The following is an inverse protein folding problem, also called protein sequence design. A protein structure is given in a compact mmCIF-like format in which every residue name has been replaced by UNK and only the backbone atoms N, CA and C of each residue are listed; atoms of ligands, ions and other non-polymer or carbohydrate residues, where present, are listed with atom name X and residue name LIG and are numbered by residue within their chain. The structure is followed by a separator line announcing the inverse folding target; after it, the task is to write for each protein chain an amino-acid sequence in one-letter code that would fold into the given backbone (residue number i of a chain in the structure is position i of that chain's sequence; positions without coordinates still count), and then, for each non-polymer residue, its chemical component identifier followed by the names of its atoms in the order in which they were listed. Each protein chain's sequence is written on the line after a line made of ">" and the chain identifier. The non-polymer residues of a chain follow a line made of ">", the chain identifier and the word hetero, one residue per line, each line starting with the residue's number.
data_IF_506978508054
#
_entry.id   IF_506978508054
#
_cell.length_a   1.000
_cell.length_b   1.000
_cell.length_c   1.000
_cell.angle_alpha   90.00
_cell.angle_beta   90.00
_cell.angle_gamma   90.00
#
_symmetry.space_group_name_H-M   'P 1'
#
loop_
_entity.id
_entity.type
_entity.pdbx_description
1 polymer ?
#
# COMPACT_ATOMS: atom_id res chain seq x y z
N UNK A 1 -17.97 3.93 -22.20
CA UNK A 1 -18.85 3.83 -21.05
C UNK A 1 -19.41 5.50 -21.44
N UNK A 2 -20.67 5.72 -21.05
CA UNK A 2 -20.85 6.78 -20.59
C UNK A 2 -20.18 7.70 -19.24
N UNK A 3 -20.26 9.14 -19.61
CA UNK A 3 -19.10 9.85 -18.54
C UNK A 3 -19.45 9.48 -17.13
N UNK A 4 -20.81 9.24 -17.03
CA UNK A 4 -21.21 8.68 -15.47
C UNK A 4 -20.23 7.34 -15.05
N UNK A 5 -20.47 6.69 -15.81
CA UNK A 5 -19.53 5.06 -15.85
C UNK A 5 -17.82 5.27 -15.59
N UNK A 6 -17.10 6.41 -16.23
CA UNK A 6 -16.04 7.07 -16.76
C UNK A 6 -15.70 7.51 -14.76
N UNK A 7 -16.68 8.53 -14.30
CA UNK A 7 -16.44 9.17 -13.15
C UNK A 7 -16.72 7.76 -11.53
N UNK A 8 -17.66 6.67 -12.36
CA UNK A 8 -17.80 5.99 -10.91
C UNK A 8 -16.48 5.28 -10.81
N UNK A 9 -15.52 4.75 -12.05
CA UNK A 9 -13.96 4.02 -12.20
C UNK A 9 -13.30 4.94 -11.37
N UNK A 10 -13.26 6.19 -11.97
CA UNK A 10 -12.05 7.10 -11.07
C UNK A 10 -12.44 7.32 -9.57
N UNK A 11 -14.04 7.35 -9.37
CA UNK A 11 -14.10 7.53 -7.50
C UNK A 11 -13.55 5.92 -6.95
N UNK A 12 -13.51 4.95 -7.69
CA UNK A 12 -13.62 3.80 -7.03
C UNK A 12 -11.97 3.80 -6.91
N UNK A 13 -11.18 4.21 -8.17
CA UNK A 13 -9.46 4.47 -7.78
C UNK A 13 -9.18 5.39 -6.96
N UNK A 14 -9.91 6.38 -6.98
CA UNK A 14 -9.29 7.38 -5.53
C UNK A 14 -10.08 6.63 -4.66
N UNK A 15 -10.91 5.89 -3.97
CA UNK A 15 -10.87 5.39 -2.80
C UNK A 15 -9.56 3.91 -2.45
N UNK A 16 -9.78 4.08 -3.61
CA UNK A 16 -8.22 2.46 -3.84
C UNK A 16 -6.99 3.34 -3.37
N UNK A 17 -6.55 4.49 -3.95
CA UNK A 17 -5.48 4.94 -3.42
C UNK A 17 -5.40 5.74 -2.29
N UNK A 18 -6.89 6.42 -1.69
CA UNK A 18 -6.91 6.42 0.34
C UNK A 18 -6.47 5.31 0.89
N UNK A 19 -7.52 4.21 0.48
CA UNK A 19 -6.86 3.04 0.99
C UNK A 19 -5.46 2.07 1.05
N UNK A 20 -4.42 3.09 0.13
CA UNK A 20 -3.28 2.83 0.30
C UNK A 20 -2.44 3.22 1.78
N UNK A 21 -3.48 4.37 1.50
CA UNK A 21 -2.80 5.07 3.33
C UNK A 21 -3.52 4.11 4.61
N UNK A 22 -4.31 3.75 4.37
CA UNK A 22 -5.01 2.80 5.30
C UNK A 22 -4.55 1.11 5.09
N UNK A 23 -3.54 0.68 5.78
CA UNK A 23 -3.17 -1.04 5.12
C UNK A 23 -3.80 -1.70 5.57
N UNK A 24 -5.21 -1.98 5.86
CA UNK A 24 -6.39 -2.53 6.00
C UNK A 24 -7.20 -2.91 4.56
N UNK A 25 -6.99 -1.85 3.57
CA UNK A 25 -7.16 -1.96 2.13
C UNK A 25 -6.36 -2.34 0.97
N UNK A 26 -7.12 -3.21 0.32
CA UNK A 26 -5.86 -3.18 -0.84
C UNK A 26 -6.06 -2.13 -1.98
N UNK A 27 -5.36 -1.10 -1.44
CA UNK A 27 -5.85 -0.12 -2.25
C UNK A 27 -5.16 -0.58 -3.72
N UNK A 28 -4.08 -0.94 -4.03
CA UNK A 28 -3.94 -0.92 -5.61
C UNK A 28 -4.67 -2.17 -6.87
N UNK A 29 -5.33 -3.11 -5.73
CA UNK A 29 -6.49 -3.84 -5.86
C UNK A 29 -7.36 -3.49 -6.82
N UNK A 30 -7.92 -2.47 -5.96
CA UNK A 30 -8.93 -1.34 -6.09
C UNK A 30 -8.95 -0.89 -7.11
N UNK A 31 -7.55 0.32 -7.51
CA UNK A 31 -7.49 0.53 -8.74
C UNK A 31 -7.65 -0.38 -9.97
N UNK A 32 -6.74 -1.28 -9.74
CA UNK A 32 -6.12 -2.35 -10.58
C UNK A 32 -8.15 -3.23 -11.17
N UNK A 33 -8.56 -3.40 -10.45
CA UNK A 33 -10.25 -3.66 -10.46
C UNK A 33 -10.81 -3.04 -11.57
N UNK A 34 -10.69 -1.87 -10.93
CA UNK A 34 -11.54 -0.53 -11.14
C UNK A 34 -11.07 -0.29 -12.98
N UNK A 35 -9.55 -0.29 -13.57
CA UNK A 35 -9.67 -0.71 -14.85
C UNK A 35 -9.87 -1.86 -15.66
N UNK A 36 -9.88 -3.05 -14.86
CA UNK A 36 -10.34 -4.07 -15.28
C UNK A 36 -11.74 -4.08 -15.62
N UNK A 37 -12.73 -3.52 -15.10
CA UNK A 37 -14.07 -3.28 -14.88
C UNK A 37 -14.59 -2.14 -16.26
N UNK A 38 -13.15 -1.06 -16.19
CA UNK A 38 -13.37 -0.37 -17.25
C UNK A 38 -13.16 -0.97 -18.61
N UNK A 39 -11.98 -1.67 -18.91
CA UNK A 39 -11.85 -2.42 -20.07
C UNK A 39 -13.04 -3.33 -20.42
N UNK A 40 -13.27 -4.14 -19.53
CA UNK A 40 -14.15 -5.43 -20.01
C UNK A 40 -15.52 -4.37 -20.64
N UNK A 41 -16.10 -3.54 -19.68
CA UNK A 41 -17.39 -2.78 -20.29
C UNK A 41 -17.85 -2.52 -21.57
N UNK A 42 -16.45 -1.93 -22.18
CA UNK A 42 -16.61 -0.80 -23.47
C UNK A 42 -15.90 -2.05 -24.78
N UNK A 43 -15.39 -2.84 -24.25
CA UNK A 43 -14.81 -3.78 -25.16
C UNK A 43 -14.21 -3.31 -26.05
N UNK A 44 -12.46 -3.48 -26.34
CA UNK A 44 -11.51 -2.97 -27.48
C UNK A 44 -10.02 -2.82 -27.09
N UNK A 45 -9.49 -3.46 -28.47
CA UNK A 45 -8.04 -4.14 -27.98
C UNK A 45 -7.32 -2.88 -27.43
N UNK A 46 -7.29 -1.10 -27.37
CA UNK A 46 -6.36 -0.43 -26.68
C UNK A 46 -7.19 -0.13 -25.16
N UNK A 47 -8.13 -0.77 -25.01
CA UNK A 47 -8.43 -0.57 -23.84
C UNK A 47 -8.19 -1.63 -22.90
N UNK A 48 -8.06 -2.93 -23.50
CA UNK A 48 -6.98 -4.34 -22.63
C UNK A 48 -5.88 -3.96 -22.87
N UNK A 49 -5.10 -3.54 -23.88
CA UNK A 49 -3.82 -3.12 -23.71
C UNK A 49 -3.15 -2.38 -22.18
N UNK A 50 -4.47 -1.62 -21.90
CA UNK A 50 -4.34 -0.53 -20.32
C UNK A 50 -4.08 -1.59 -19.63
N UNK A 51 -5.41 -2.29 -19.50
CA UNK A 51 -5.60 -3.44 -18.44
C UNK A 51 -4.48 -4.63 -18.41
N UNK A 52 -3.93 -4.46 -19.06
CA UNK A 52 -2.24 -5.75 -19.12
C UNK A 52 -1.56 -4.14 -18.45
N UNK A 53 -1.48 -3.35 -18.87
CA UNK A 53 -0.25 -2.55 -18.52
C UNK A 53 -0.49 -2.08 -17.00
N UNK A 54 -2.17 -1.81 -16.55
CA UNK A 54 -2.08 -1.96 -15.10
C UNK A 54 -1.56 -2.83 -14.41
N UNK A 55 -1.91 -4.23 -14.59
CA UNK A 55 -1.47 -5.72 -13.98
C UNK A 55 0.11 -5.66 -13.82
N UNK A 56 0.66 -4.80 -15.07
CA UNK A 56 2.47 -5.09 -14.84
C UNK A 56 2.66 -4.31 -14.29
N UNK A 57 2.52 -2.97 -13.57
CA UNK A 57 2.60 -2.22 -12.59
C UNK A 57 1.88 -2.68 -11.42
N UNK A 58 0.86 -3.10 -10.82
CA UNK A 58 0.42 -4.21 -10.03
C UNK A 58 1.37 -5.12 -9.65
N UNK A 59 1.97 -5.71 -10.61
CA UNK A 59 2.42 -6.78 -10.03
C UNK A 59 4.08 -6.46 -9.50
N UNK A 60 4.81 -5.07 -10.92
CA UNK A 60 5.83 -4.72 -9.94
C UNK A 60 6.23 -3.90 -9.29
N UNK A 61 4.46 -2.88 -8.73
CA UNK A 61 4.73 -2.27 -7.46
C UNK A 61 4.60 -3.24 -6.30
N UNK A 62 3.93 -4.06 -6.10
CA UNK A 62 3.72 -5.42 -5.32
C UNK A 62 5.02 -6.09 -4.92
N UNK A 63 5.78 -6.22 -5.98
CA UNK A 63 7.28 -6.92 -5.65
C UNK A 63 8.16 -5.54 -5.31
N UNK A 64 7.77 -4.47 -5.53
CA UNK A 64 8.98 -3.36 -5.11
C UNK A 64 8.77 -3.07 -3.65
N UNK A 65 7.10 -3.23 -3.58
CA UNK A 65 6.90 -3.01 -1.89
C UNK A 65 7.51 -3.76 -0.94
N UNK A 66 7.38 -4.96 -1.34
CA UNK A 66 8.65 -5.70 -0.52
C UNK A 66 9.67 -5.94 -0.40
N UNK A 67 10.56 -5.97 -1.77
CA UNK A 67 11.94 -5.89 -2.01
C UNK A 67 12.52 -4.48 -1.11
N UNK A 68 12.04 -3.44 -1.89
CA UNK A 68 12.95 -2.18 -1.35
C UNK A 68 12.68 -2.24 -0.14
N UNK A 69 11.89 -2.16 1.16
CA UNK A 69 12.07 -2.09 2.28
C UNK A 69 12.99 -3.80 3.08
N UNK A 70 13.13 -4.53 2.76
CA UNK A 70 13.68 -5.94 3.00
C UNK A 70 15.34 -5.33 2.41
N UNK A 71 15.71 -4.25 1.63
CA UNK A 71 17.19 -4.64 1.37
C UNK A 71 17.22 -2.85 2.64
N UNK A 72 16.30 -2.58 2.90
CA UNK A 72 16.95 -0.90 3.98
C UNK A 72 17.04 -1.90 5.35
N UNK A 73 16.28 -2.74 5.71
CA UNK A 73 15.58 -3.30 6.90
C UNK A 73 16.87 -4.67 7.21
N UNK A 74 17.83 -4.72 5.96
CA UNK A 74 18.93 -5.72 6.16
C UNK A 74 19.59 -5.65 6.88
N UNK A 75 19.84 -4.01 7.47
CA UNK A 75 20.53 -3.15 8.49
C UNK A 75 20.42 -3.92 10.03
N UNK A 76 18.82 -3.73 10.53
CA UNK A 76 18.31 -3.57 11.36
C UNK A 76 17.83 -5.02 12.35
N UNK A 77 17.22 -5.70 11.34
CA UNK A 77 17.26 -7.23 11.74
C UNK A 77 16.36 -7.48 12.57
N UNK A 78 15.20 -6.60 12.62
CA UNK A 78 13.92 -6.66 13.02
C UNK A 78 13.30 -8.11 12.70
N UNK A 79 13.40 -9.60 13.90
CA UNK A 79 12.37 -10.99 13.34
C UNK A 79 11.10 -10.24 12.81
N UNK A 80 10.50 -11.70 11.85
CA UNK A 80 9.03 -11.52 11.73
C UNK A 80 8.09 -11.66 12.75
N UNK A 81 8.62 -12.02 13.96
CA UNK A 81 7.64 -11.83 14.94
C UNK A 81 7.25 -10.26 15.70
N UNK A 82 8.62 -9.66 15.61
CA UNK A 82 8.29 -8.04 15.84
C UNK A 82 7.36 -7.18 14.58
N UNK A 83 7.41 -8.22 13.27
CA UNK A 83 7.02 -7.11 12.16
C UNK A 83 5.56 -7.51 12.45
N UNK A 84 4.74 -8.94 13.13
CA UNK A 84 3.55 -9.60 13.13
C UNK A 84 3.00 -8.81 14.35
N UNK A 85 3.91 -8.47 15.75
CA UNK A 85 3.65 -8.01 17.01
C UNK A 85 2.98 -6.33 16.22
N UNK A 86 3.73 -5.96 15.35
CA UNK A 86 3.48 -4.60 15.26
C UNK A 86 2.05 -4.35 14.34
N UNK A 87 1.89 -5.36 13.64
CA UNK A 87 0.42 -5.75 12.36
C UNK A 87 -0.71 -5.55 13.52
N UNK A 88 -0.71 -6.71 14.27
CA UNK A 88 -1.80 -6.61 15.31
C UNK A 88 -1.60 -5.79 16.41
N UNK A 89 -0.71 -4.52 17.04
CA UNK A 89 -0.67 -3.35 17.85
C UNK A 89 -1.14 -2.53 16.80
N UNK A 90 -1.04 -2.58 15.15
CA UNK A 90 -1.77 -1.26 14.71
C UNK A 90 -3.13 -1.84 14.25
N UNK A 91 -3.73 -3.46 14.25
CA UNK A 91 -5.15 -3.27 14.15
C UNK A 91 -5.79 -3.46 15.34
N UNK A 92 -5.01 -3.44 16.49
CA UNK A 92 -6.10 -3.46 17.62
C UNK A 92 -5.80 -1.75 18.06
N UNK A 93 -4.90 -1.10 18.09
CA UNK A 93 -4.83 0.49 17.83
C UNK A 93 -6.01 1.58 17.35
N UNK A 94 -6.23 0.65 15.95
CA UNK A 94 -7.71 1.03 15.03
C UNK A 94 -8.62 1.26 15.70
N UNK A 95 -9.38 -0.16 15.88
CA UNK A 95 -10.47 0.05 16.64
C UNK A 95 -10.76 0.50 18.20
N UNK A 96 -9.59 1.06 18.70
CA UNK A 96 -9.74 2.21 20.04
C UNK A 96 -10.13 3.46 19.42
N UNK A 97 -8.77 4.00 18.42
CA UNK A 97 -8.65 5.15 18.12
C UNK A 97 -8.60 5.18 16.20
N UNK A 98 -9.61 5.47 15.51
CA UNK A 98 -8.92 5.25 14.17
C UNK A 98 -8.31 5.65 13.70
N UNK A 99 -6.77 5.74 12.78
CA UNK A 99 -5.89 6.39 12.13
C UNK A 99 -5.19 6.50 12.92
N UNK A 100 -5.06 7.10 14.13
CA UNK A 100 -3.72 7.20 15.47
C UNK A 100 -3.81 5.85 16.39
N UNK A 101 -4.71 5.51 16.53
CA UNK A 101 -4.59 4.13 16.89
C UNK A 101 -3.45 3.18 16.25
N UNK A 102 -3.92 3.12 15.17
CA UNK A 102 -3.22 2.26 13.94
C UNK A 102 -1.51 2.74 14.13
N UNK A 103 -1.09 4.01 14.05
CA UNK A 103 0.10 4.52 14.12
C UNK A 103 0.50 4.26 15.65
N UNK A 104 -0.08 4.44 16.38
CA UNK A 104 0.25 4.38 17.97
C UNK A 104 0.79 2.97 18.55
N UNK A 105 -0.48 1.93 18.16
CA UNK A 105 -0.60 0.91 18.67
C UNK A 105 0.47 -0.01 17.59
N UNK A 106 0.68 0.21 15.94
CA UNK A 106 1.45 0.02 15.28
C UNK A 106 2.99 0.54 16.41
N UNK A 107 3.37 1.29 15.94
CA UNK A 107 4.92 1.68 17.10
C UNK A 107 4.91 0.92 18.22
N UNK A 108 4.26 1.30 19.11
CA UNK A 108 3.73 1.28 20.45
C UNK A 108 4.24 -0.56 20.80
N UNK A 109 3.52 -1.40 19.50
CA UNK A 109 3.88 -2.52 19.61
C UNK A 109 5.37 -3.51 19.24
N UNK A 110 5.36 -2.87 17.86
CA UNK A 110 7.09 -2.76 17.88
C UNK A 110 7.92 -2.58 18.80
N UNK A 111 8.32 -1.58 19.16
CA UNK A 111 8.96 -0.70 20.11
C UNK A 111 8.93 -1.68 21.16
N UNK A 112 7.69 -2.40 21.94
CA UNK A 112 7.65 -3.17 23.13
C UNK A 112 8.24 -4.46 22.74
N UNK A 113 7.88 -5.08 21.74
CA UNK A 113 8.71 -6.05 21.06
C UNK A 113 10.25 -6.17 20.90
N UNK A 114 10.81 -5.26 20.58
CA UNK A 114 11.80 -5.30 20.46
C UNK A 114 12.84 -4.34 22.02
N UNK A 115 12.00 -3.85 22.58
CA UNK A 115 12.26 -3.32 23.83
C UNK A 115 12.70 -5.13 24.52
N UNK A 116 12.22 -5.99 24.62
CA UNK A 116 11.84 -6.76 24.93
C UNK A 116 12.70 -7.88 24.61
N UNK A 117 13.46 -8.01 23.26
CA UNK A 117 14.25 -8.51 23.11
C UNK A 117 15.76 -7.92 22.63
N UNK A 118 15.81 -6.91 23.31
CA UNK A 118 17.35 -6.34 22.92
C UNK A 118 17.66 -5.83 24.38
N UNK A 119 16.89 -5.80 25.36
CA UNK A 119 17.00 -5.71 26.58
C UNK A 119 17.47 -3.97 26.98
N UNK A 120 17.27 -3.27 25.83
CA UNK A 120 17.73 -1.81 26.40
C UNK A 120 16.90 -0.84 25.70
N UNK A 121 16.70 0.13 25.80
CA UNK A 121 15.59 1.34 24.70
C UNK A 121 16.13 1.77 23.62
N UNK A 122 17.47 2.39 23.45
CA UNK A 122 18.13 2.93 22.38
C UNK A 122 18.66 1.96 20.88
N UNK A 123 18.66 0.70 21.46
CA UNK A 123 18.89 -0.31 20.29
C UNK A 123 17.33 -0.73 19.98
N UNK A 124 16.28 -0.75 20.44
CA UNK A 124 14.74 -1.04 20.44
C UNK A 124 14.36 0.50 19.76
N UNK A 125 14.49 1.54 19.86
CA UNK A 125 14.33 2.62 19.16
C UNK A 125 14.53 2.70 17.68
N UNK A 126 16.29 2.53 17.54
CA UNK A 126 16.74 2.32 16.63
C UNK A 126 16.12 1.40 15.56
N UNK A 127 15.71 0.01 16.00
CA UNK A 127 14.97 -1.44 15.18
C UNK A 127 13.31 -0.69 15.06
N UNK A 128 13.17 -0.43 15.94
CA UNK A 128 11.42 0.03 15.84
C UNK A 128 12.05 1.65 14.62
N UNK A 129 12.61 2.32 14.39
CA UNK A 129 12.64 3.24 13.53
C UNK A 129 12.61 3.00 11.85
N UNK A 130 13.94 1.96 11.97
CA UNK A 130 14.37 1.05 10.71
C UNK A 130 12.56 0.82 9.90
N UNK A 131 12.18 -0.30 11.20
CA UNK A 131 10.62 -0.82 10.73
C UNK A 131 9.95 0.49 10.44
N UNK A 132 9.57 1.72 10.99
CA UNK A 132 9.10 2.82 10.55
C UNK A 132 9.35 3.07 8.80
N UNK A 133 10.85 3.42 8.69
CA UNK A 133 11.28 4.18 7.39
C UNK A 133 11.21 2.66 6.46
N UNK A 134 10.92 1.41 6.88
CA UNK A 134 10.58 0.05 5.69
C UNK A 134 9.42 0.31 5.56
N UNK A 135 8.67 0.29 6.54
CA UNK A 135 7.24 0.22 6.09
C UNK A 135 6.80 2.07 5.12
N UNK A 136 7.24 3.04 5.71
CA UNK A 136 7.08 4.43 4.75
C UNK A 136 7.53 3.86 3.43
N UNK A 137 8.49 3.28 3.41
CA UNK A 137 9.30 3.42 1.59
C UNK A 137 8.18 2.06 1.07
N UNK A 138 7.32 0.95 1.60
CA UNK A 138 6.34 0.49 1.03
C UNK A 138 5.48 1.53 0.83
N UNK A 139 4.66 2.17 1.32
CA UNK A 139 3.53 3.00 1.22
C UNK A 139 3.87 3.96 0.01
N UNK A 140 4.89 4.81 0.42
CA UNK A 140 5.31 5.20 -0.95
C UNK A 140 5.42 4.86 -2.65
N UNK A 141 6.13 3.44 -2.58
CA UNK A 141 6.18 2.16 -2.97
C UNK A 141 4.71 2.48 -4.20
N UNK A 142 4.09 1.99 -3.03
CA UNK A 142 2.57 1.53 -3.33
C UNK A 142 1.47 2.88 -3.78
N UNK A 143 1.51 4.05 -3.00
CA UNK A 143 1.27 5.31 -3.77
C UNK A 143 1.61 5.88 -4.84
N UNK A 144 3.28 5.69 -5.23
CA UNK A 144 3.52 6.11 -6.37
C UNK A 144 3.38 5.40 -7.64
N UNK A 145 2.94 4.27 -7.22
CA UNK A 145 2.53 2.92 -8.84
C UNK A 145 1.08 3.10 -8.79
N UNK A 146 -0.01 3.80 -7.24
CA UNK A 146 -1.35 3.50 -7.82
C UNK A 146 -1.42 4.99 -8.74
N UNK A 147 -0.52 5.94 -8.13
CA UNK A 147 -0.69 7.67 -9.11
C UNK A 147 -0.80 7.08 -10.05
N UNK A 148 0.14 6.22 -10.78
CA UNK A 148 1.06 6.23 -12.16
C UNK A 148 -0.38 5.19 -12.78
N UNK A 149 -0.51 4.56 -12.01
CA UNK A 149 -2.10 3.52 -12.79
C UNK A 149 -3.23 4.60 -13.12
N UNK A 150 -3.67 5.57 -12.50
CA UNK A 150 -4.35 6.34 -12.08
C UNK A 150 -4.47 6.79 -13.54
N UNK A 151 -2.73 7.48 -13.52
CA UNK A 151 -2.85 8.72 -14.56
C UNK A 151 -2.53 7.75 -16.09
N UNK A 152 -2.21 6.82 -16.21
CA UNK A 152 -2.48 5.72 -17.30
C UNK A 152 -3.94 5.65 -17.85
N UNK A 153 -4.30 5.23 -17.02
CA UNK A 153 -5.87 5.01 -17.09
C UNK A 153 -6.69 6.09 -17.60
N UNK A 154 -6.90 7.68 -16.80
CA UNK A 154 -6.95 8.77 -17.30
C UNK A 154 -6.77 9.43 -18.95
N UNK A 155 -5.36 9.50 -19.35
CA UNK A 155 -4.61 9.29 -20.52
C UNK A 155 -5.73 8.62 -21.37
N UNK A 156 -6.05 7.30 -20.98
CA UNK A 156 -6.25 6.24 -22.17
C UNK A 156 -8.37 6.36 -22.04
N UNK A 157 -8.85 6.65 -20.83
CA UNK A 157 -10.24 7.35 -21.32
C UNK A 157 -10.14 8.31 -21.99
N UNK A 158 -9.19 9.79 -21.57
CA UNK A 158 -9.83 10.90 -22.78
C UNK A 158 -9.19 10.74 -24.05
N UNK A 159 -8.18 9.85 -24.37
CA UNK A 159 -7.87 9.46 -25.68
C UNK A 159 -8.68 8.53 -26.15
N UNK A 160 -10.26 7.94 -25.81
CA UNK A 160 -10.67 6.72 -26.61
C UNK A 160 -11.80 7.25 -26.72
#
# INVERSE_FOLDING_TARGET
>A
MAVEGELLVLLVMAVGLAGVLVPVLPGLLLIWGAGIVWAWADGGGPRWAVAVLLTVLLLAGSVAKYTLPARSASGAGAPRRTLVLGALGAVVGFFVIPVAGLLVGGVGAVFLAELRRLGAPTPAWQSTRAVLVGVGIGILVELTTGVLMIWIWVLAAVLS
#
